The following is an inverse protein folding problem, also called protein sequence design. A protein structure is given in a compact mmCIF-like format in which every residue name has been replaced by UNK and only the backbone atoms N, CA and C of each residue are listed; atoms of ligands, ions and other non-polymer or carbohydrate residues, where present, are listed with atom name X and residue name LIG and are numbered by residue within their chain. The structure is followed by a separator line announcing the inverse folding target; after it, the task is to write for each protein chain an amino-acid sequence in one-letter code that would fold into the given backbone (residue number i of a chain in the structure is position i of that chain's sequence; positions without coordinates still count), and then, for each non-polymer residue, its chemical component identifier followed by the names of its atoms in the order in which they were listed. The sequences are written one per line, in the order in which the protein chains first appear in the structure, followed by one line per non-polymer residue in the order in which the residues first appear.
data_IF_722761940016
#
_entry.id   IF_722761940016
#
_cell.length_a   1.000
_cell.length_b   1.000
_cell.length_c   1.000
_cell.angle_alpha   90.00
_cell.angle_beta   90.00
_cell.angle_gamma   90.00
#
_symmetry.space_group_name_H-M   'P 1'
#
loop_
_entity.id
_entity.type
_entity.pdbx_description
1 polymer ?
#
# COMPACT_ATOMS: atom_id res chain seq x y z
N UNK A 1 21.45 -55.78 30.08
CA UNK A 1 21.84 -55.96 31.67
C UNK A 1 20.48 -55.17 32.68
N UNK A 2 19.50 -56.07 32.99
CA UNK A 2 18.97 -55.72 34.18
C UNK A 2 19.44 -56.58 35.34
N UNK A 3 19.07 -56.46 36.64
CA UNK A 3 17.38 -56.55 36.91
C UNK A 3 16.88 -55.97 38.67
N UNK A 4 15.98 -56.05 38.61
CA UNK A 4 15.55 -56.43 39.83
C UNK A 4 15.40 -55.28 42.05
N UNK A 5 14.31 -54.74 41.95
CA UNK A 5 12.93 -54.97 42.61
C UNK A 5 13.19 -55.71 43.93
N UNK A 6 12.20 -54.95 45.08
CA UNK A 6 11.51 -55.75 45.98
C UNK A 6 11.93 -55.22 47.18
N UNK A 7 10.98 -54.08 47.97
CA UNK A 7 10.36 -54.63 49.04
C UNK A 7 11.09 -55.07 50.57
N UNK A 8 10.81 -54.44 51.58
CA UNK A 8 9.61 -53.64 52.63
C UNK A 8 9.73 -54.29 54.22
N UNK A 9 8.73 -53.63 54.82
CA UNK A 9 8.62 -53.60 56.09
C UNK A 9 9.82 -52.93 57.62
N UNK A 10 8.77 -52.88 58.55
CA UNK A 10 7.46 -53.26 59.36
C UNK A 10 7.76 -51.79 60.08
N UNK A 11 6.36 -51.40 60.67
CA UNK A 11 5.50 -51.63 61.85
C UNK A 11 5.99 -51.40 63.40
N UNK A 12 5.47 -50.66 63.67
CA UNK A 12 4.72 -50.47 65.08
C UNK A 12 4.76 -49.17 65.81
N UNK A 13 3.64 -48.99 66.80
CA UNK A 13 2.26 -49.29 67.14
C UNK A 13 1.52 -47.86 67.50
N UNK A 14 0.21 -48.40 68.18
CA UNK A 14 -0.91 -47.37 68.24
C UNK A 14 -1.87 -47.01 70.04
N UNK A 15 -1.67 -46.24 69.79
CA UNK A 15 -2.81 -45.51 71.04
C UNK A 15 -2.14 -44.64 71.92
N UNK A 16 -3.40 -43.86 72.01
CA UNK A 16 -5.08 -43.43 72.16
C UNK A 16 -5.05 -41.80 73.05
N UNK A 17 -5.94 -41.29 72.84
CA UNK A 17 -6.56 -40.14 74.01
C UNK A 17 -7.38 -38.97 72.87
N UNK A 18 -8.67 -39.22 73.33
CA UNK A 18 -10.05 -38.62 72.86
C UNK A 18 -9.69 -36.91 73.82
N UNK A 19 -9.78 -35.69 72.70
CA UNK A 19 -10.68 -34.78 73.69
C UNK A 19 -11.39 -34.35 72.51
N UNK A 20 -12.60 -34.17 71.97
CA UNK A 20 -13.36 -32.93 71.89
C UNK A 20 -13.78 -31.70 72.27
N UNK A 21 -13.22 -30.66 71.36
CA UNK A 21 -13.98 -29.47 71.19
C UNK A 21 -14.65 -29.05 70.02
N UNK A 22 -15.93 -28.04 70.23
CA UNK A 22 -16.93 -27.63 69.58
C UNK A 22 -16.27 -26.63 68.55
N UNK A 23 -17.44 -26.61 67.44
CA UNK A 23 -17.35 -25.72 66.58
C UNK A 23 -16.94 -23.88 66.21
N UNK A 24 -16.75 -23.74 65.94
CA UNK A 24 -16.19 -22.22 65.78
C UNK A 24 -16.68 -22.38 64.32
N UNK A 25 -18.39 -21.79 63.77
CA UNK A 25 -18.62 -21.01 63.10
C UNK A 25 -17.43 -19.61 62.41
N UNK A 26 -16.84 -19.99 61.43
CA UNK A 26 -16.13 -19.12 60.60
C UNK A 26 -17.24 -19.22 59.42
N UNK A 27 -18.14 -18.08 58.79
CA UNK A 27 -18.04 -18.02 57.76
C UNK A 27 -16.94 -17.71 57.13
N UNK A 28 -16.79 -18.42 56.34
CA UNK A 28 -15.72 -17.70 55.32
C UNK A 28 -16.62 -16.95 53.79
N UNK A 29 -16.61 -15.80 53.78
CA UNK A 29 -17.34 -15.35 53.01
C UNK A 29 -16.41 -14.77 51.50
N UNK A 30 -16.44 -16.43 51.04
CA UNK A 30 -16.36 -16.67 49.35
C UNK A 30 -16.82 -15.10 48.72
N UNK A 31 -15.63 -14.13 48.79
CA UNK A 31 -16.25 -12.95 47.61
C UNK A 31 -15.59 -13.30 46.23
N UNK A 32 -16.56 -13.72 45.65
CA UNK A 32 -16.28 -14.19 44.39
C UNK A 32 -16.08 -12.70 43.33
N UNK A 33 -14.98 -12.40 43.10
CA UNK A 33 -15.04 -11.28 42.34
C UNK A 33 -15.27 -11.82 40.44
N UNK A 34 -16.44 -11.87 40.38
CA UNK A 34 -16.39 -11.72 38.64
C UNK A 34 -15.94 -11.18 37.98
N UNK A 35 -14.71 -10.89 37.56
CA UNK A 35 -13.66 -10.83 36.40
C UNK A 35 -14.66 -10.49 35.50
N UNK A 36 -16.02 -9.80 35.60
CA UNK A 36 -16.13 -9.09 34.08
C UNK A 36 -15.41 -8.89 33.21
N UNK A 37 -15.37 -9.92 32.52
CA UNK A 37 -14.39 -9.80 31.41
C UNK A 37 -14.47 -8.70 30.67
N UNK A 38 -13.51 -7.39 30.71
CA UNK A 38 -13.38 -6.58 29.43
C UNK A 38 -12.89 -7.02 29.16
N UNK A 39 -13.53 -6.77 27.00
CA UNK A 39 -12.77 -7.08 26.00
C UNK A 39 -11.64 -6.60 26.49
N UNK A 40 -10.40 -7.53 25.78
CA UNK A 40 -9.39 -6.54 25.54
C UNK A 40 -9.61 -5.94 24.32
N UNK A 41 -9.68 -4.09 23.88
CA UNK A 41 -9.45 -3.78 22.87
C UNK A 41 -8.05 -4.49 21.78
N UNK A 42 -8.51 -4.65 20.71
CA UNK A 42 -7.57 -5.22 19.88
C UNK A 42 -6.26 -3.70 20.24
N UNK A 43 -5.16 -4.65 20.78
CA UNK A 43 -3.82 -3.92 20.92
C UNK A 43 -3.31 -2.72 19.65
N UNK A 44 -4.13 -2.09 18.89
CA UNK A 44 -3.69 -1.52 17.67
C UNK A 44 -2.26 -1.00 17.80
N UNK A 45 -1.13 -1.31 17.10
CA UNK A 45 0.20 -1.23 16.90
C UNK A 45 1.12 -0.75 15.64
N UNK A 46 0.08 0.12 14.67
CA UNK A 46 0.42 0.11 13.70
C UNK A 46 1.94 0.77 14.06
N UNK A 47 2.94 0.29 13.17
CA UNK A 47 4.27 1.13 13.27
C UNK A 47 4.45 1.90 11.91
N UNK A 48 5.29 2.96 11.99
CA UNK A 48 5.69 4.41 11.11
C UNK A 48 6.92 3.76 10.54
N UNK A 49 7.21 4.33 9.27
CA UNK A 49 8.70 4.29 8.31
C UNK A 49 9.04 5.61 9.01
N UNK A 50 10.46 5.96 9.08
CA UNK A 50 11.21 7.08 9.42
C UNK A 50 12.39 7.15 8.88
N UNK A 51 12.65 8.61 8.50
CA UNK A 51 13.89 8.89 7.76
C UNK A 51 15.01 8.39 8.64
N UNK A 52 15.73 7.85 8.25
CA UNK A 52 17.15 7.28 8.17
C UNK A 52 18.04 8.04 9.68
N UNK A 53 17.83 9.04 8.97
CA UNK A 53 18.90 10.22 9.87
C UNK A 53 18.64 10.93 10.98
N UNK A 54 17.23 11.30 10.73
CA UNK A 54 16.57 12.94 11.57
C UNK A 54 15.66 11.67 12.23
N UNK A 55 15.00 10.52 11.86
CA UNK A 55 13.76 9.87 12.87
C UNK A 55 12.37 10.33 12.76
N UNK A 56 12.30 11.29 11.45
CA UNK A 56 11.37 11.95 11.47
C UNK A 56 10.37 10.76 10.73
N UNK A 57 8.82 10.80 11.17
CA UNK A 57 7.89 9.85 10.56
C UNK A 57 7.51 10.09 9.19
N UNK A 58 7.14 9.32 8.21
CA UNK A 58 7.15 9.66 6.35
C UNK A 58 5.46 10.14 6.52
N UNK A 59 5.56 11.06 5.71
CA UNK A 59 3.93 11.58 5.52
C UNK A 59 4.11 12.13 4.25
N UNK A 60 2.40 12.11 3.60
CA UNK A 60 2.98 12.60 2.15
C UNK A 60 2.01 14.30 3.02
N UNK A 61 2.43 15.26 2.49
CA UNK A 61 1.99 16.42 2.21
C UNK A 61 0.30 16.61 2.05
N UNK A 62 -0.18 15.90 0.87
CA UNK A 62 -1.02 15.71 -0.07
C UNK A 62 -0.97 14.05 0.09
N UNK A 63 -2.13 13.53 0.94
CA UNK A 63 -2.22 11.77 0.35
C UNK A 63 -3.05 11.58 -0.86
N UNK A 64 -2.30 12.10 -1.88
CA UNK A 64 -3.44 12.30 -3.22
C UNK A 64 -2.30 11.47 -4.24
N UNK A 65 -1.91 10.39 -3.62
CA UNK A 65 -0.99 9.51 -4.57
C UNK A 65 -1.53 8.80 -6.21
N UNK A 66 -0.76 9.29 -7.16
CA UNK A 66 -0.77 8.80 -8.37
C UNK A 66 0.49 8.08 -8.32
N UNK A 67 -0.10 6.86 -8.92
CA UNK A 67 0.86 5.73 -9.32
C UNK A 67 1.04 5.22 -10.93
N UNK A 68 1.81 5.67 -11.58
CA UNK A 68 1.84 4.94 -12.62
C UNK A 68 2.17 3.91 -13.02
N UNK A 69 1.02 2.90 -13.63
CA UNK A 69 1.55 1.65 -13.82
C UNK A 69 2.05 1.34 -15.47
N UNK A 70 3.52 0.54 -15.08
CA UNK A 70 4.06 0.09 -16.25
C UNK A 70 3.90 -1.35 -16.81
N UNK A 71 3.47 -1.82 -17.58
CA UNK A 71 3.01 -3.06 -18.48
C UNK A 71 3.75 -3.40 -19.79
N UNK A 72 4.83 -2.93 -19.64
CA UNK A 72 5.98 -3.05 -20.74
C UNK A 72 7.13 -4.43 -20.86
N UNK A 73 6.79 -4.81 -19.05
CA UNK A 73 7.41 -5.81 -18.27
C UNK A 73 7.05 -6.81 -17.74
N UNK A 74 5.58 -7.54 -18.14
CA UNK A 74 4.89 -8.36 -17.30
C UNK A 74 5.11 -9.64 -17.48
N UNK A 75 5.23 -10.29 -16.23
CA UNK A 75 5.63 -12.28 -16.30
C UNK A 75 4.50 -12.90 -17.02
N UNK A 76 4.70 -13.92 -17.44
CA UNK A 76 3.76 -14.55 -18.74
C UNK A 76 2.56 -14.85 -17.93
N UNK A 77 1.94 -15.03 -17.17
CA UNK A 77 0.35 -15.34 -15.99
C UNK A 77 -0.10 -13.74 -16.10
N UNK A 78 1.04 -12.99 -16.27
CA UNK A 78 0.28 -11.36 -15.57
C UNK A 78 -0.22 -10.53 -16.60
N UNK A 79 -1.50 -10.50 -17.00
CA UNK A 79 -1.93 -9.54 -18.22
C UNK A 79 -1.71 -8.17 -17.40
N UNK A 80 -2.04 -6.87 -18.25
CA UNK A 80 -1.89 -5.79 -18.36
C UNK A 80 -3.45 -5.42 -17.18
N UNK A 81 -3.72 -6.17 -17.75
CA UNK A 81 -5.98 -6.19 -16.88
C UNK A 81 -5.69 -6.64 -15.65
N UNK A 82 -5.07 -7.78 -15.36
CA UNK A 82 -5.12 -8.50 -14.00
C UNK A 82 -4.03 -6.87 -12.82
N UNK A 83 -2.76 -6.82 -13.89
CA UNK A 83 -2.18 -5.91 -12.81
C UNK A 83 -2.67 -4.73 -12.56
N UNK A 84 -3.15 -3.79 -13.79
CA UNK A 84 -4.32 -2.84 -13.67
C UNK A 84 -5.65 -2.84 -12.60
N UNK A 85 -6.29 -4.09 -12.29
CA UNK A 85 -7.45 -4.15 -11.55
C UNK A 85 -6.55 -4.58 -10.18
N UNK A 86 -5.83 -5.28 -9.94
CA UNK A 86 -4.98 -5.64 -8.35
C UNK A 86 -4.44 -3.64 -8.05
N UNK A 87 -3.99 -3.40 -8.83
CA UNK A 87 -3.08 -2.17 -7.87
C UNK A 87 -4.53 -0.96 -8.12
N UNK A 88 -5.65 -0.89 -9.11
CA UNK A 88 -6.67 0.18 -8.69
C UNK A 88 -7.59 -0.62 -7.24
N UNK A 89 -7.65 -2.06 -7.29
CA UNK A 89 -8.33 -2.49 -5.99
C UNK A 89 -7.06 -1.84 -4.77
N UNK A 90 -6.38 -2.58 -4.70
CA UNK A 90 -5.46 -2.26 -3.47
C UNK A 90 -4.93 -0.50 -3.23
N UNK A 91 -5.42 0.00 -4.13
CA UNK A 91 -5.23 1.77 -4.04
C UNK A 91 -7.27 2.16 -3.30
N UNK A 92 -7.68 1.38 -3.54
CA UNK A 92 -9.04 1.74 -3.25
C UNK A 92 -9.11 0.93 -1.95
N UNK A 93 -8.45 -0.13 -1.50
CA UNK A 93 -8.28 -0.43 -0.03
C UNK A 93 -7.84 0.49 0.93
N UNK A 94 -7.07 1.71 0.53
CA UNK A 94 -6.55 2.76 1.54
C UNK A 94 -7.11 3.92 1.44
N UNK A 95 -8.14 4.04 0.35
CA UNK A 95 -9.15 5.39 0.03
C UNK A 95 -9.82 5.27 0.52
N UNK A 96 -10.45 6.69 0.68
CA UNK A 96 -12.06 7.23 0.98
C UNK A 96 -12.97 6.69 -0.43
N UNK A 97 -13.73 6.43 -0.28
CA UNK A 97 -14.70 6.17 1.12
C UNK A 97 -14.37 4.79 2.04
N UNK A 98 -13.46 3.81 1.19
CA UNK A 98 -13.37 2.24 2.12
C UNK A 98 -12.86 2.24 3.07
N UNK A 99 -11.69 3.91 3.51
CA UNK A 99 -11.68 3.94 5.03
C UNK A 99 -12.29 5.21 5.21
N UNK A 100 -13.35 5.28 5.96
CA UNK A 100 -14.02 6.09 6.25
C UNK A 100 -13.95 7.50 7.11
N UNK A 101 -12.74 7.45 7.40
CA UNK A 101 -12.10 8.29 8.46
C UNK A 101 -11.06 9.19 7.84
N UNK A 102 -10.27 8.71 6.82
CA UNK A 102 -9.31 9.00 6.32
C UNK A 102 -9.50 9.96 4.81
N UNK A 103 -8.82 11.13 4.30
CA UNK A 103 -8.76 11.73 2.97
C UNK A 103 -7.97 11.06 2.07
N UNK A 104 -7.61 10.21 2.04
CA UNK A 104 -6.27 9.39 1.57
C UNK A 104 -6.92 9.27 -0.39
N UNK A 105 -6.47 9.28 -1.08
CA UNK A 105 -6.59 8.85 -2.50
C UNK A 105 -5.52 8.07 -3.15
N UNK A 106 -5.52 6.98 -3.84
CA UNK A 106 -4.34 6.18 -3.96
C UNK A 106 -5.01 6.39 -5.23
N UNK A 107 -3.99 6.79 -6.36
CA UNK A 107 -4.98 6.50 -8.08
C UNK A 107 -3.50 5.55 -8.82
N UNK A 108 -4.23 5.18 -9.69
CA UNK A 108 -3.17 4.43 -10.69
C UNK A 108 -3.36 4.66 -12.42
N UNK A 109 -2.69 5.27 -12.95
CA UNK A 109 -2.89 5.80 -14.22
C UNK A 109 -2.17 4.85 -14.99
N UNK A 110 -2.72 4.48 -16.04
CA UNK A 110 -1.53 3.84 -17.03
C UNK A 110 -0.29 4.69 -17.71
N UNK A 111 0.64 4.44 -17.84
CA UNK A 111 1.64 4.99 -18.91
C UNK A 111 2.02 3.93 -19.48
N UNK A 112 1.67 4.57 -21.44
CA UNK A 112 2.82 3.92 -22.22
C UNK A 112 4.16 4.10 -22.47
N UNK A 113 4.56 5.11 -21.66
CA UNK A 113 6.03 5.66 -21.54
C UNK A 113 6.54 4.17 -21.28
N UNK A 114 7.43 4.19 -22.28
CA UNK A 114 8.55 3.07 -22.10
C UNK A 114 9.60 2.68 -21.54
N UNK A 115 10.01 3.74 -20.71
CA UNK A 115 11.23 4.30 -19.97
C UNK A 115 11.13 3.33 -18.53
N UNK A 116 11.87 2.36 -18.65
CA UNK A 116 12.09 2.09 -17.21
C UNK A 116 12.63 3.03 -15.76
N UNK A 117 11.86 3.46 -15.03
CA UNK A 117 12.14 4.09 -14.28
C UNK A 117 13.84 4.04 -14.09
N UNK A 118 14.08 5.27 -13.22
CA UNK A 118 15.06 5.96 -12.36
C UNK A 118 15.01 6.36 -11.69
N UNK A 119 15.95 5.85 -10.76
CA UNK A 119 16.07 6.61 -8.91
C UNK A 119 15.68 7.89 -8.85
N UNK A 120 14.97 8.31 -7.96
CA UNK A 120 14.17 9.50 -7.84
C UNK A 120 13.94 10.65 -9.05
N UNK A 121 12.94 10.47 -9.82
CA UNK A 121 12.61 10.92 -11.16
C UNK A 121 11.07 11.97 -11.03
N UNK A 122 10.59 12.14 -10.15
CA UNK A 122 9.31 12.73 -9.65
C UNK A 122 8.19 11.64 -10.22
N UNK A 123 8.50 10.36 -10.18
CA UNK A 123 7.36 9.41 -10.35
C UNK A 123 6.64 8.64 -9.71
N UNK A 124 6.06 8.54 -9.37
CA UNK A 124 5.80 7.58 -8.51
C UNK A 124 5.06 6.11 -9.28
N UNK A 125 6.07 4.69 -8.92
CA UNK A 125 5.76 4.28 -10.18
C UNK A 125 5.40 2.81 -9.66
N UNK A 126 4.69 1.52 -10.51
CA UNK A 126 4.66 -0.09 -10.26
C UNK A 126 4.76 -0.57 -11.46
N UNK A 127 5.68 -1.52 -11.14
CA UNK A 127 6.41 -2.28 -12.06
C UNK A 127 7.30 -3.59 -11.66
N UNK A 128 7.35 -4.85 -13.10
CA UNK A 128 7.82 -6.06 -12.71
C UNK A 128 9.08 -5.93 -13.19
N UNK A 129 10.02 -6.40 -12.22
CA UNK A 129 11.40 -6.73 -12.64
C UNK A 129 11.80 -8.01 -13.25
N UNK A 130 12.19 -7.74 -14.54
CA UNK A 130 11.94 -9.34 -14.99
C UNK A 130 13.39 -9.57 -15.26
N UNK A 131 14.14 -8.95 -15.96
CA UNK A 131 15.72 -9.10 -16.11
C UNK A 131 16.71 -8.97 -15.29
N UNK A 132 16.16 -8.47 -13.64
CA UNK A 132 17.15 -8.07 -12.74
C UNK A 132 16.45 -7.99 -11.46
N UNK A 133 16.35 -8.16 -10.76
CA UNK A 133 15.85 -8.44 -9.53
C UNK A 133 16.96 -7.44 -8.27
N UNK A 134 16.69 -6.21 -8.55
CA UNK A 134 17.48 -5.13 -7.60
C UNK A 134 17.12 -4.13 -7.97
N UNK A 135 17.53 -2.89 -7.21
CA UNK A 135 17.82 -1.57 -7.05
C UNK A 135 17.82 -0.96 -8.31
N UNK A 136 16.44 -0.30 -8.86
CA UNK A 136 16.53 0.47 -10.07
C UNK A 136 17.71 1.74 -9.94
N UNK A 137 18.68 1.82 -11.06
CA UNK A 137 19.98 2.41 -10.73
C UNK A 137 19.85 3.41 -11.83
N UNK A 138 20.31 4.68 -12.09
CA UNK A 138 20.04 5.38 -12.97
C UNK A 138 21.25 4.79 -13.96
N UNK A 139 22.41 4.51 -13.33
CA UNK A 139 23.61 3.35 -13.94
C UNK A 139 23.19 2.06 -13.61
N UNK A 140 23.44 1.12 -14.69
CA UNK A 140 23.41 -0.41 -14.99
C UNK A 140 24.09 -0.84 -13.80
N UNK A 141 25.31 -0.60 -13.56
CA UNK A 141 26.22 -0.93 -13.25
C UNK A 141 26.38 -0.28 -11.47
N UNK A 142 25.49 0.54 -11.20
CA UNK A 142 25.27 0.88 -9.69
C UNK A 142 24.35 0.43 -9.44
N UNK A 143 23.36 -1.33 -10.09
CA UNK A 143 22.43 -1.77 -9.61
C UNK A 143 23.02 -2.83 -8.25
N UNK A 144 22.19 -2.79 -7.42
CA UNK A 144 22.59 -3.84 -6.53
C UNK A 144 21.25 -4.79 -6.33
N UNK A 145 21.72 -6.09 -5.96
CA UNK A 145 20.44 -6.86 -5.64
C UNK A 145 19.40 -7.16 -5.22
N UNK A 146 18.39 -7.20 -4.91
CA UNK A 146 17.30 -7.36 -3.71
C UNK A 146 17.69 -8.91 -2.93
N UNK A 147 17.23 -8.94 -1.82
CA UNK A 147 16.70 -10.25 -1.10
C UNK A 147 16.40 -10.82 -2.22
N UNK A 148 16.93 -12.15 -2.56
CA UNK A 148 16.11 -13.27 -3.63
C UNK A 148 14.74 -13.48 -3.64
N UNK A 149 14.31 -13.38 -1.54
CA UNK A 149 12.93 -14.04 -1.53
C UNK A 149 12.13 -12.79 -1.67
N UNK A 150 12.50 -11.49 -0.93
CA UNK A 150 11.16 -10.70 -1.72
C UNK A 150 10.43 -10.72 -2.60
N UNK A 151 9.26 -10.77 -2.49
CA UNK A 151 8.40 -10.51 -3.68
C UNK A 151 8.21 -9.36 -4.54
N UNK A 152 7.94 -8.26 -3.23
CA UNK A 152 8.46 -7.09 -3.68
C UNK A 152 9.40 -5.81 -2.81
N UNK A 153 9.20 -4.74 -3.42
CA UNK A 153 9.83 -3.79 -2.55
C UNK A 153 9.58 -2.45 -3.04
N UNK A 154 8.98 -1.62 -2.14
CA UNK A 154 8.83 -0.33 -1.99
C UNK A 154 9.52 1.02 -1.34
N UNK A 155 10.11 1.37 -2.35
CA UNK A 155 11.11 2.62 -2.30
C UNK A 155 10.73 3.83 -2.09
N UNK A 156 10.70 4.44 -1.10
CA UNK A 156 10.20 6.06 -0.89
C UNK A 156 11.84 7.09 -0.51
N UNK A 157 11.46 8.19 -1.08
CA UNK A 157 12.15 9.10 -1.19
C UNK A 157 11.40 10.41 -0.15
N UNK A 158 12.07 11.08 0.75
CA UNK A 158 11.58 12.05 1.47
C UNK A 158 12.23 12.84 1.73
N UNK A 159 11.78 14.35 2.24
CA UNK A 159 12.88 15.18 2.61
C UNK A 159 13.59 15.22 4.49
N UNK A 160 14.68 14.65 4.74
CA UNK A 160 15.34 14.08 5.70
C UNK A 160 14.80 15.11 6.96
N UNK A 161 14.23 16.57 6.64
CA UNK A 161 14.12 17.30 7.73
C UNK A 161 12.88 18.07 7.96
N UNK A 162 12.36 17.11 7.41
CA UNK A 162 10.45 17.06 7.79
C UNK A 162 9.71 15.46 7.79
N UNK A 163 10.44 14.30 6.87
CA UNK A 163 9.31 13.53 6.48
C UNK A 163 8.62 13.38 5.51
N UNK A 164 8.91 14.45 4.65
CA UNK A 164 8.00 14.47 3.57
C UNK A 164 7.76 13.95 2.59
N UNK A 165 7.13 12.69 2.23
CA UNK A 165 7.64 11.79 0.83
C UNK A 165 7.39 12.60 -0.06
N UNK A 166 8.22 12.17 -1.26
CA UNK A 166 7.92 13.46 -2.18
C UNK A 166 7.46 12.56 -3.43
N UNK A 167 8.57 10.62 -3.50
CA UNK A 167 7.95 9.76 -4.50
C UNK A 167 8.12 8.30 -3.43
N UNK A 168 6.99 7.86 -4.36
CA UNK A 168 7.69 6.23 -4.28
C UNK A 168 7.15 5.26 -5.70
N UNK A 169 8.38 3.95 -5.56
CA UNK A 169 8.28 3.23 -6.09
C UNK A 169 8.08 2.03 -6.05
N UNK A 170 7.12 1.41 -6.58
CA UNK A 170 6.91 -0.75 -5.99
C UNK A 170 7.44 -1.19 -7.57
N UNK A 171 8.31 -1.88 -6.75
CA UNK A 171 9.01 -3.35 -7.82
C UNK A 171 8.85 -4.10 -7.08
N UNK A 172 8.00 -5.31 -8.37
CA UNK A 172 7.41 -6.81 -8.04
C UNK A 172 8.71 -7.62 -8.60
N UNK A 173 9.23 -8.55 -8.08
CA UNK A 173 9.87 -9.65 -8.39
C UNK A 173 9.36 -10.42 -9.62
N UNK A 174 9.21 -9.72 -10.62
CA UNK A 174 8.93 -10.90 -11.85
C UNK A 174 9.70 -12.06 -12.50
N UNK A 175 10.93 -12.74 -11.60
CA UNK A 175 12.01 -13.33 -11.52
C UNK A 175 11.57 -14.23 -10.66
N UNK A 176 10.67 -13.81 -9.85
CA UNK A 176 10.40 -14.83 -8.62
C UNK A 176 9.51 -16.13 -8.98
N UNK A 177 8.29 -16.13 -7.90
CA UNK A 177 7.25 -16.83 -7.76
C UNK A 177 6.11 -16.28 -8.83
N UNK A 178 5.11 -17.23 -8.83
CA UNK A 178 4.03 -17.30 -9.71
C UNK A 178 3.24 -15.78 -9.45
N UNK A 179 2.36 -15.42 -10.22
CA UNK A 179 2.13 -14.34 -9.47
C UNK A 179 -0.22 -14.62 -10.07
N UNK A 180 -0.91 -14.04 -10.00
CA UNK A 180 -2.07 -13.99 -10.03
C UNK A 180 -3.32 -13.02 -9.08
N UNK A 181 -4.25 -13.22 -9.39
CA UNK A 181 -5.64 -13.34 -8.69
C UNK A 181 -5.84 -14.55 -8.25
N UNK A 182 -5.94 -14.60 -6.69
CA UNK A 182 -6.44 -16.12 -6.18
C UNK A 182 -7.50 -15.94 -5.90
N UNK A 183 -7.83 -14.22 -5.85
CA UNK A 183 -9.47 -14.47 -5.61
C UNK A 183 -10.06 -15.19 -6.93
N UNK A 184 -10.01 -14.68 -8.04
CA UNK A 184 -10.47 -14.78 -9.08
C UNK A 184 -10.64 -16.07 -9.94
N UNK A 185 -8.99 -16.67 -9.64
CA UNK A 185 -8.80 -17.77 -10.10
C UNK A 185 -7.76 -18.84 -8.71
N UNK A 186 -8.94 -19.13 -7.51
CA UNK A 186 -8.03 -20.04 -6.75
C UNK A 186 -7.62 -20.89 -7.01
N UNK A 187 -7.52 -21.74 -8.31
CA UNK A 187 -7.11 -22.74 -8.94
C UNK A 187 -5.69 -21.99 -9.02
N UNK A 188 -5.41 -21.33 -9.73
CA UNK A 188 -3.96 -20.56 -9.51
C UNK A 188 -2.98 -20.97 -8.10
N UNK A 189 -3.82 -20.98 -7.66
CA UNK A 189 -3.57 -20.65 -6.12
C UNK A 189 -2.86 -22.35 -5.26
N UNK A 190 -3.70 -23.49 -5.99
CA UNK A 190 -3.76 -24.74 -5.51
C UNK A 190 -1.99 -25.29 -5.05
N UNK A 191 -1.47 -25.21 -5.96
CA UNK A 191 0.00 -25.97 -5.97
C UNK A 191 0.97 -25.10 -4.71
N UNK A 192 0.42 -24.04 -4.18
CA UNK A 192 0.99 -23.72 -2.99
C UNK A 192 1.98 -22.76 -3.29
N UNK A 193 1.87 -21.89 -4.44
CA UNK A 193 3.65 -21.55 -4.82
C UNK A 193 2.87 -20.16 -5.92
N UNK A 194 1.77 -19.87 -5.98
CA UNK A 194 1.38 -18.43 -6.51
C UNK A 194 1.37 -17.77 -5.24
N UNK A 195 1.61 -15.91 -5.20
CA UNK A 195 1.57 -15.30 -4.65
C UNK A 195 -0.31 -14.55 -5.63
N UNK A 196 -0.91 -14.06 -4.67
CA UNK A 196 -2.17 -13.13 -5.31
C UNK A 196 -1.26 -11.23 -5.16
N UNK A 197 -1.62 -10.78 -6.02
CA UNK A 197 -1.15 -9.25 -6.68
C UNK A 197 -1.68 -8.93 -5.83
N UNK A 198 -2.47 -8.57 -6.00
CA UNK A 198 -3.90 -7.25 -4.94
C UNK A 198 -3.37 -7.17 -3.59
N UNK A 199 -3.60 -8.54 -2.97
CA UNK A 199 -2.74 -8.74 -2.13
C UNK A 199 -1.18 -8.25 -1.46
N UNK A 200 -0.58 -8.39 -2.15
CA UNK A 200 1.04 -7.75 -2.13
C UNK A 200 1.06 -6.57 -2.36
N UNK A 201 0.39 -6.14 -3.20
CA UNK A 201 0.27 -4.55 -3.47
C UNK A 201 -0.47 -3.78 -2.54
N UNK A 202 -1.28 -4.71 -1.76
CA UNK A 202 -2.08 -3.97 -0.99
C UNK A 202 -0.99 -3.66 0.41
N UNK A 203 -0.08 -4.61 0.84
CA UNK A 203 0.81 -4.46 1.90
C UNK A 203 2.11 -3.53 1.23
N UNK A 204 2.62 -3.10 0.16
CA UNK A 204 3.39 -2.11 -0.41
C UNK A 204 2.99 -1.15 -0.25
N UNK A 205 1.83 -0.89 -0.85
CA UNK A 205 0.66 0.61 -0.55
C UNK A 205 1.13 1.36 0.75
N UNK A 206 1.02 0.31 1.87
CA UNK A 206 0.85 0.54 3.14
C UNK A 206 2.52 1.43 3.24
N UNK A 207 3.89 1.03 2.86
CA UNK A 207 5.16 1.36 3.01
C UNK A 207 5.25 2.80 2.20
N UNK A 208 4.30 3.29 1.04
CA UNK A 208 3.96 4.14 0.59
C UNK A 208 3.51 5.10 0.85
N UNK A 209 2.65 4.80 1.73
CA UNK A 209 1.71 5.73 2.74
C UNK A 209 2.30 6.14 3.65
N UNK A 210 3.66 5.44 4.62
CA UNK A 210 4.62 5.77 5.30
C UNK A 210 4.39 4.82 6.74
N UNK A 211 3.72 3.77 6.29
CA UNK A 211 3.90 2.57 7.29
C UNK A 211 4.92 1.76 7.31
N UNK A 212 5.44 0.90 8.48
CA UNK A 212 6.38 0.17 8.50
C UNK A 212 5.71 -1.32 8.96
N UNK A 213 6.68 -2.34 8.68
CA UNK A 213 6.11 -3.62 9.51
C UNK A 213 5.53 -3.86 11.13
N UNK A 214 4.55 -4.50 10.99
CA UNK A 214 4.23 -4.40 12.13
C UNK A 214 5.10 -5.27 13.46
N UNK A 215 5.29 -6.47 12.70
CA UNK A 215 6.63 -7.11 13.59
C UNK A 215 8.09 -6.93 12.29
N UNK A 216 8.92 -7.61 13.26
CA UNK A 216 10.20 -8.26 13.06
C UNK A 216 10.80 -9.53 12.60
N UNK A 217 10.68 -9.73 11.31
CA UNK A 217 10.91 -10.89 10.62
C UNK A 217 12.54 -11.04 10.41
N UNK A 218 13.14 -10.29 11.53
CA UNK A 218 14.62 -10.66 10.97
C UNK A 218 15.37 -9.19 9.95
N UNK A 219 15.77 -8.39 10.39
CA UNK A 219 16.14 -7.26 9.75
C UNK A 219 16.32 -5.89 10.58
N UNK A 220 15.23 -5.77 11.51
CA UNK A 220 15.12 -3.89 12.23
C UNK A 220 15.19 -4.52 13.46
N UNK A 221 16.29 -3.60 13.95
CA UNK A 221 16.39 -3.51 15.45
C UNK A 221 15.95 -2.15 15.90
N UNK A 222 15.43 -1.86 17.23
CA UNK A 222 14.68 -0.66 17.79
C UNK A 222 13.82 0.16 17.10
N UNK A 223 12.80 -0.40 16.51
CA UNK A 223 11.62 0.50 16.12
C UNK A 223 10.51 0.30 17.36
N UNK A 224 9.96 1.25 17.24
CA UNK A 224 8.36 1.54 18.41
C UNK A 224 7.14 1.48 17.23
N UNK A 225 6.14 1.11 17.92
CA UNK A 225 5.01 1.23 17.20
C UNK A 225 4.12 2.85 18.05
N UNK A 226 3.23 3.18 16.79
CA UNK A 226 2.81 4.84 16.95
C UNK A 226 2.44 5.05 18.45
N UNK A 227 2.45 3.95 19.64
CA UNK A 227 2.77 4.55 21.17
C UNK A 227 3.95 4.36 22.01
N UNK A 228 4.61 4.43 20.77
CA UNK A 228 6.25 4.13 21.17
C UNK A 228 6.47 3.03 21.91
N UNK A 229 5.66 1.59 21.80
CA UNK A 229 6.25 0.62 22.46
C UNK A 229 6.95 -0.45 21.49
N UNK A 230 8.14 -1.31 22.05
CA UNK A 230 8.90 -1.67 21.03
C UNK A 230 7.98 -2.65 20.09
N UNK A 231 8.80 -2.94 18.97
CA UNK A 231 8.16 -3.69 17.86
C UNK A 231 8.96 -5.30 18.23
N UNK A 232 7.88 -6.57 18.08
CA UNK A 232 8.70 -7.55 18.51
C UNK A 232 8.87 -8.48 17.52
N UNK A 233 9.22 -9.76 17.48
CA UNK A 233 9.49 -10.29 16.59
C UNK A 233 8.14 -10.52 15.64
N UNK A 234 7.74 -11.33 14.64
CA UNK A 234 6.34 -12.00 13.89
C UNK A 234 6.28 -13.22 14.63
N UNK A 235 5.24 -13.22 14.46
CA UNK A 235 4.84 -15.05 15.10
C UNK A 235 4.79 -15.58 14.18
N UNK A 236 5.53 -16.66 14.59
CA UNK A 236 5.76 -17.90 13.62
C UNK A 236 4.50 -18.61 12.71
N UNK A 237 4.88 -18.72 11.29
CA UNK A 237 3.79 -19.44 10.64
C UNK A 237 2.85 -20.13 11.08
N UNK A 238 1.69 -20.50 10.64
CA UNK A 238 1.28 -20.92 9.82
C UNK A 238 0.02 -19.83 9.31
N UNK A 239 -0.36 -18.84 9.90
CA UNK A 239 -1.12 -17.99 9.63
C UNK A 239 -1.63 -16.96 8.27
N UNK A 240 -2.04 -17.73 7.51
CA UNK A 240 -2.72 -16.76 6.11
C UNK A 240 -3.32 -15.78 6.43
N UNK A 241 -4.03 -15.40 7.49
CA UNK A 241 -4.44 -14.59 7.69
C UNK A 241 -3.43 -13.15 9.21
N UNK A 242 -2.74 -12.32 9.05
CA UNK A 242 -2.73 -11.17 9.47
C UNK A 242 -2.65 -10.00 8.98
N UNK A 243 -2.30 -9.32 9.84
CA UNK A 243 -2.07 -7.73 9.30
C UNK A 243 -1.82 -7.20 8.20
N UNK A 244 -2.32 -6.61 7.13
CA UNK A 244 -1.61 -5.79 5.97
C UNK A 244 -0.64 -6.03 5.76
N UNK A 245 0.45 -5.05 7.29
CA UNK A 245 1.42 -4.58 7.06
C UNK A 245 2.65 -5.63 7.84
N UNK A 246 2.35 -6.48 8.05
CA UNK A 246 3.05 -7.89 8.36
C UNK A 246 3.90 -8.38 7.12
N UNK A 247 5.34 -8.13 7.05
CA UNK A 247 6.38 -8.60 6.21
C UNK A 247 6.20 -9.69 5.58
N UNK A 248 5.69 -11.07 6.18
CA UNK A 248 5.60 -12.18 5.49
C UNK A 248 4.52 -12.47 5.24
N UNK A 249 4.95 -12.56 4.13
CA UNK A 249 3.33 -12.97 3.44
C UNK A 249 3.61 -14.79 2.60
N UNK A 250 2.32 -15.50 2.58
CA UNK A 250 2.45 -16.87 1.90
C UNK A 250 1.93 -16.79 0.51
N UNK A 251 2.54 -17.81 -0.29
CA UNK A 251 1.71 -18.47 -1.17
C UNK A 251 0.45 -18.64 -0.77
N UNK A 252 -0.90 -18.26 -1.62
CA UNK A 252 -2.31 -18.18 -1.45
C UNK A 252 -2.93 -17.37 -0.52
N UNK A 253 -2.31 -16.81 0.17
CA UNK A 253 -2.29 -15.29 0.94
C UNK A 253 -3.58 -14.35 0.64
N UNK A 254 -4.81 -14.30 0.92
CA UNK A 254 -5.75 -13.10 0.41
C UNK A 254 -6.25 -12.56 1.58
N UNK A 255 -5.57 -12.20 2.72
CA UNK A 255 -5.93 -11.37 3.89
C UNK A 255 -5.90 -10.16 3.87
N UNK A 256 -4.87 -10.09 3.15
CA UNK A 256 -4.49 -8.47 2.58
C UNK A 256 -5.09 -7.56 1.99
N UNK A 257 -6.05 -8.43 0.72
CA UNK A 257 -6.71 -7.57 0.23
C UNK A 257 -7.46 -5.82 0.71
N UNK A 258 -7.78 -6.41 2.24
CA UNK A 258 -8.56 -5.49 2.43
C UNK A 258 -7.84 -5.48 4.04
N UNK A 259 -8.02 -4.22 4.36
CA UNK A 259 -7.75 -3.58 5.79
C UNK A 259 -7.84 -3.96 6.90
N UNK A 260 -7.35 -4.35 7.93
CA UNK A 260 -7.77 -4.80 9.72
C UNK A 260 -8.13 -3.39 10.03
N UNK A 261 -8.09 -3.42 11.30
CA UNK A 261 -8.27 -1.88 12.07
C UNK A 261 -7.08 -1.35 12.34
N UNK A 262 -5.81 -1.78 12.66
CA UNK A 262 -4.90 -1.32 12.81
C UNK A 262 -4.41 -0.30 11.88
N UNK A 263 -5.02 -0.98 10.17
CA UNK A 263 -4.48 -0.20 9.33
C UNK A 263 -5.26 1.09 8.94
N UNK A 264 -6.66 0.71 9.25
CA UNK A 264 -7.71 1.61 9.36
C UNK A 264 -7.38 2.68 10.56
N UNK A 265 -6.98 2.30 11.54
CA UNK A 265 -6.56 3.21 12.56
C UNK A 265 -5.63 4.42 12.40
N UNK A 266 -4.41 3.73 11.57
CA UNK A 266 -3.11 4.35 11.10
C UNK A 266 -3.74 4.96 9.90
N UNK A 267 -4.47 5.00 8.90
CA UNK A 267 -4.74 6.13 8.25
C UNK A 267 -5.85 7.06 8.49
N UNK A 268 -6.69 6.52 9.51
CA UNK A 268 -7.60 7.89 10.63
C UNK A 268 -6.14 8.93 10.76
N UNK A 269 -5.02 8.57 12.05
CA UNK A 269 -3.93 9.24 12.08
C UNK A 269 -3.43 10.29 11.81
N UNK A 270 -3.09 9.72 10.33
CA UNK A 270 -2.01 9.48 9.63
C UNK A 270 -2.42 10.60 8.90
N UNK A 271 -4.08 10.66 8.35
CA UNK A 271 -5.10 11.47 7.05
C UNK A 271 -5.96 11.19 7.62
N UNK A 272 -6.40 12.61 8.44
CA UNK A 272 -7.72 12.40 8.70
C UNK A 272 -8.97 12.82 7.68
N UNK A 273 -9.85 12.64 7.46
CA UNK A 273 -11.14 13.35 6.78
C UNK A 273 -11.42 14.66 6.78
N UNK A 274 -10.73 14.84 8.38
CA UNK A 274 -10.94 16.68 8.90
C UNK A 274 -9.59 17.40 8.19
N UNK A 275 -10.02 18.27 7.35
CA UNK A 275 -8.28 18.97 7.01
C UNK A 275 -8.34 19.60 5.65
N UNK A 276 -7.08 20.30 5.22
CA UNK A 276 -7.09 20.42 3.83
C UNK A 276 -7.61 20.28 3.09
N UNK A 277 -8.03 20.91 1.72
CA UNK A 277 -8.72 20.25 0.83
C UNK A 277 -8.16 18.73 0.11
N UNK A 278 -9.81 18.14 -0.01
CA UNK A 278 -9.54 16.62 -1.01
C UNK A 278 -8.96 16.54 -2.04
N UNK A 279 -7.81 16.07 -2.58
CA UNK A 279 -7.06 15.82 -3.94
C UNK A 279 -7.26 16.99 -4.86
N UNK A 280 -6.35 17.90 -5.50
CA UNK A 280 -6.71 18.54 -6.57
C UNK A 280 -7.25 18.08 -7.66
N UNK A 281 -8.91 18.05 -7.67
CA UNK A 281 -9.28 17.75 -8.89
C UNK A 281 -8.05 17.86 -10.53
N UNK A 282 -7.80 17.08 -10.54
CA UNK A 282 -6.92 17.13 -11.91
C UNK A 282 -7.66 18.02 -13.12
N UNK A 283 -7.43 19.02 -13.28
CA UNK A 283 -7.57 19.65 -14.05
C UNK A 283 -8.30 19.33 -15.46
N UNK A 284 -9.91 19.29 -16.31
CA UNK A 284 -10.20 18.68 -16.86
C UNK A 284 -9.88 19.62 -18.29
N UNK A 285 -8.82 20.50 -18.11
CA UNK A 285 -8.33 21.15 -19.69
C UNK A 285 -7.75 19.32 -20.02
N UNK A 286 -8.59 18.97 -21.05
CA UNK A 286 -8.11 18.42 -21.64
C UNK A 286 -9.71 18.39 -22.92
N UNK A 287 -9.63 19.18 -23.00
CA UNK A 287 -10.91 19.03 -24.16
C UNK A 287 -10.09 18.88 -25.73
N UNK A 288 -10.90 17.47 -25.88
CA UNK A 288 -9.99 16.84 -26.76
C UNK A 288 -10.87 15.78 -27.20
N UNK A 289 -12.20 15.69 -26.89
CA UNK A 289 -13.24 14.97 -27.64
C UNK A 289 -13.81 14.80 -28.61
N UNK A 290 -12.55 14.31 -30.03
CA UNK A 290 -13.50 13.66 -31.22
C UNK A 290 -14.63 13.49 -31.64
N UNK A 291 -15.91 13.74 -31.68
CA UNK A 291 -17.01 12.88 -31.28
C UNK A 291 -17.28 12.90 -33.15
N UNK A 292 -17.70 12.11 -34.09
CA UNK A 292 -18.00 12.09 -35.11
C UNK A 292 -19.37 11.87 -34.76
N UNK A 293 -20.61 12.97 -34.86
CA UNK A 293 -21.74 13.39 -34.99
C UNK A 293 -22.11 12.74 -36.23
N UNK A 294 -23.18 11.71 -36.56
CA UNK A 294 -23.94 12.15 -37.86
C UNK A 294 -24.74 12.79 -38.27
N UNK A 295 -24.56 13.49 -39.19
CA UNK A 295 -25.38 15.11 -39.65
C UNK A 295 -27.11 13.98 -39.45
N UNK A 296 -28.33 14.96 -38.65
CA UNK A 296 -29.66 14.35 -39.05
C UNK A 296 -29.70 15.05 -40.64
N UNK A 297 -30.38 14.88 -41.65
CA UNK A 297 -30.94 15.66 -42.70
C UNK A 297 -32.03 16.01 -42.48
N UNK A 298 -32.18 17.61 -42.76
CA UNK A 298 -33.58 18.16 -42.42
C UNK A 298 -33.41 19.89 -42.91
N UNK A 299 -34.32 19.70 -44.04
CA UNK A 299 -35.14 21.23 -44.46
C UNK A 299 -34.72 22.57 -44.10
N UNK A 300 -33.45 22.96 -44.38
CA UNK A 300 -33.68 25.00 -44.39
C UNK A 300 -34.72 25.25 -45.87
N UNK A 301 -35.31 25.87 -45.62
CA UNK A 301 -36.22 26.85 -46.65
C UNK A 301 -35.69 28.88 -46.18
N UNK A 302 -35.07 29.20 -47.53
CA UNK A 302 -35.28 30.48 -47.97
C UNK A 302 -34.08 31.32 -47.47
N UNK A 303 -33.76 31.59 -48.34
CA UNK A 303 -33.22 32.97 -48.58
C UNK A 303 -33.23 34.39 -48.76
N UNK A 304 -33.06 35.34 -48.94
CA UNK A 304 -31.61 35.78 -48.02
C UNK A 304 -31.76 37.37 -48.37
N UNK A 305 -30.07 37.81 -47.34
CA UNK A 305 -30.99 39.35 -47.46
C UNK A 305 -28.62 39.66 -47.16
N UNK A 306 -28.54 40.53 -48.12
CA UNK A 306 -27.33 40.91 -48.27
C UNK A 306 -26.99 42.01 -47.55
N UNK A 307 -25.46 42.14 -47.28
CA UNK A 307 -24.70 43.51 -47.12
C UNK A 307 -23.16 43.52 -46.73
N UNK A 308 -22.69 43.37 -47.37
CA UNK A 308 -21.43 43.40 -47.05
C UNK A 308 -20.55 44.75 -48.20
N UNK A 309 -20.09 45.65 -47.41
CA UNK A 309 -19.17 46.96 -47.95
C UNK A 309 -17.84 46.42 -47.19
N UNK A 310 -17.07 46.44 -47.38
CA UNK A 310 -15.55 46.65 -47.13
C UNK A 310 -14.92 48.05 -47.27
N UNK A 311 -13.89 48.20 -46.31
CA UNK A 311 -12.92 49.42 -46.59
C UNK A 311 -11.50 48.50 -46.28
N UNK A 312 -10.06 49.75 -46.94
CA UNK A 312 -9.06 49.90 -46.33
C UNK A 312 -8.21 48.61 -47.76
N UNK A 313 -7.77 48.90 -48.82
CA UNK A 313 -6.60 48.17 -48.89
C UNK A 313 -6.18 49.62 -49.70
N UNK A 314 -5.06 50.39 -48.88
CA UNK A 314 -4.01 51.36 -49.57
C UNK A 314 -3.08 51.33 -50.06
N UNK A 315 -2.52 51.95 -51.35
CA UNK A 315 -1.18 52.16 -51.95
C UNK A 315 -0.51 50.91 -52.58
N UNK A 316 0.05 51.43 -53.17
CA UNK A 316 0.59 52.39 -54.40
C UNK A 316 1.19 51.81 -55.65
N UNK A 317 1.06 52.28 -57.20
CA UNK A 317 1.80 51.57 -58.55
C UNK A 317 1.57 53.63 -58.69
N UNK A 318 3.08 53.87 -58.76
CA UNK A 318 3.69 54.60 -59.91
C UNK A 318 4.90 55.50 -59.42
N UNK A 319 6.13 54.75 -59.61
CA UNK A 319 7.12 55.02 -59.83
C UNK A 319 7.61 56.40 -60.51
N UNK A 320 8.51 56.92 -60.47
CA UNK A 320 10.25 57.62 -60.83
C UNK A 320 9.79 58.91 -61.41
N UNK A 321 10.76 59.94 -61.38
CA UNK A 321 12.03 60.21 -61.18
C UNK A 321 12.13 61.77 -61.32
N UNK A 322 13.15 62.38 -60.12
CA UNK A 322 14.43 62.96 -60.39
C UNK A 322 14.21 63.88 -61.64
N UNK A 323 14.98 65.02 -60.15
CA UNK A 323 15.35 66.41 -60.64
C UNK A 323 16.53 65.95 -61.15
N UNK A 324 17.42 66.65 -62.24
CA UNK A 324 18.20 67.87 -61.65
C UNK A 324 19.77 67.88 -63.33
N UNK A 325 19.90 69.23 -63.22
CA UNK A 325 20.79 69.44 -64.07
C UNK A 325 20.47 71.09 -63.55
N UNK A 326 21.94 71.47 -62.86
CA UNK A 326 23.11 72.24 -62.90
C UNK A 326 24.61 71.22 -62.45
#
# INVERSE_FOLDING_TARGET
MLPFKGEGTKRAGRARGLSRARPFRGAAGLAGCLLLGVPLAPAHAYVRSLTSKTQLPLFWRHPCVRLTLLVDSLPGAVSADLFRTAAREAGRAWSTPQVACTRTDVSVEDDERSQRFSEADDVNSLQFLQEFWGRNARDASQRRPYDPFALAITSVWAKPSTGEITEADIEFNGLGPPWGDLEADPEAGTDGSSHDLQNVLTHELGHVLGLDHTCDAGGQTNWTDHRGDPVGACPAPPETEGPTMVGSIQPGDLARRTLEEDEQLAMCDLYPAEGAPSCPKLSQNAEGGCALGTRPTGRGGALPFLSAVLWAAAFAWRRKRKKARF
#
